data_IF_131467326204
#
_entry.id   IF_131467326204
#
_cell.length_a   1.000
_cell.length_b   1.000
_cell.length_c   1.000
_cell.angle_alpha   90.00
_cell.angle_beta   90.00
_cell.angle_gamma   90.00
#
_symmetry.space_group_name_H-M   'P 1'
#
loop_
_entity.id
_entity.type
_entity.pdbx_description
1 polymer ?
#
# COMPACT_ATOMS: atom_id res chain seq x y z
N UNK A 1 22.18 -28.53 54.29
CA UNK A 1 21.66 -28.40 53.99
C UNK A 1 21.34 -27.29 53.43
N UNK A 2 21.42 -26.64 52.61
CA UNK A 2 21.50 -25.35 51.85
C UNK A 2 20.19 -24.55 51.16
N UNK A 3 19.40 -24.39 51.13
CA UNK A 3 17.75 -24.18 50.62
C UNK A 3 18.15 -23.06 49.50
N UNK A 4 18.22 -23.52 48.28
CA UNK A 4 18.74 -23.35 47.50
C UNK A 4 17.20 -21.75 47.14
N UNK A 5 17.52 -20.79 46.97
CA UNK A 5 16.91 -19.47 46.64
C UNK A 5 16.56 -19.28 45.00
N UNK A 6 15.59 -20.08 44.88
CA UNK A 6 14.68 -19.74 43.40
C UNK A 6 14.06 -18.03 43.40
N UNK A 7 15.03 -16.75 43.35
CA UNK A 7 14.80 -15.99 42.90
C UNK A 7 13.50 -16.42 41.45
N UNK A 8 12.63 -15.84 41.88
CA UNK A 8 11.23 -15.63 41.33
C UNK A 8 11.66 -14.49 39.90
N UNK A 9 12.02 -15.06 38.75
CA UNK A 9 12.37 -14.50 37.98
C UNK A 9 10.55 -13.90 36.99
N UNK A 10 10.10 -13.30 37.96
CA UNK A 10 8.72 -12.92 37.81
C UNK A 10 8.56 -11.66 37.39
N UNK A 11 8.17 -10.90 36.50
CA UNK A 11 7.73 -9.54 35.93
C UNK A 11 8.73 -8.32 36.25
N UNK A 12 9.92 -8.25 35.53
CA UNK A 12 11.13 -6.81 34.91
C UNK A 12 9.66 -6.04 34.43
N UNK A 13 9.47 -5.32 34.78
CA UNK A 13 9.05 -4.02 33.93
C UNK A 13 9.66 -3.37 33.63
N UNK A 14 8.98 -2.46 32.58
CA UNK A 14 10.21 -1.38 31.52
C UNK A 14 9.97 -0.74 33.04
N UNK A 15 11.86 0.51 32.57
CA UNK A 15 11.24 1.85 33.34
C UNK A 15 11.16 3.13 32.96
N UNK A 16 11.64 2.78 31.26
CA UNK A 16 10.67 4.33 30.39
C UNK A 16 9.33 4.34 30.82
N UNK A 17 8.83 5.77 31.02
CA UNK A 17 7.70 6.13 31.51
C UNK A 17 6.66 5.77 30.31
N UNK A 18 7.71 5.77 29.12
CA UNK A 18 6.39 5.26 27.83
C UNK A 18 6.28 3.99 27.69
N UNK A 19 7.53 3.23 27.87
CA UNK A 19 7.02 1.76 27.74
C UNK A 19 6.14 1.21 28.38
N UNK A 20 6.24 1.77 30.06
CA UNK A 20 5.36 1.46 31.34
C UNK A 20 3.81 1.56 30.69
N UNK A 21 3.74 2.42 29.85
CA UNK A 21 2.24 2.51 29.43
C UNK A 21 1.67 1.42 28.30
N UNK A 22 2.76 1.54 27.66
CA UNK A 22 2.74 0.09 27.05
C UNK A 22 2.27 -1.39 27.53
N UNK A 23 3.14 -1.37 28.48
CA UNK A 23 3.22 -2.21 29.66
C UNK A 23 2.39 -2.67 30.64
N UNK A 24 1.45 -1.77 30.75
CA UNK A 24 -0.05 -1.25 31.40
C UNK A 24 -1.35 -1.57 30.73
N UNK A 25 -1.29 -1.03 28.95
CA UNK A 25 -1.97 -2.36 28.04
C UNK A 25 -1.91 -3.47 27.99
N UNK A 26 -0.78 -3.94 28.32
CA UNK A 26 -0.52 -5.38 28.28
C UNK A 26 -1.39 -5.94 29.61
N UNK A 27 -0.99 -5.31 30.67
CA UNK A 27 -1.98 -5.86 32.03
C UNK A 27 -3.31 -5.83 32.27
N UNK A 28 -3.65 -5.24 31.14
CA UNK A 28 -5.36 -5.41 30.52
C UNK A 28 -5.55 -6.08 29.70
N UNK A 29 -4.82 -6.91 29.15
CA UNK A 29 -4.56 -7.94 27.95
C UNK A 29 -5.10 -6.87 26.45
N UNK A 30 -4.81 -5.53 26.53
CA UNK A 30 -4.87 -4.39 25.01
C UNK A 30 -3.73 -4.88 24.49
N UNK A 31 -3.26 -6.12 23.69
CA UNK A 31 -1.88 -6.28 22.86
C UNK A 31 -2.18 -4.91 21.74
N UNK A 32 -3.26 -4.76 21.01
CA UNK A 32 -3.16 -3.60 19.97
C UNK A 32 -2.87 -2.51 20.43
N UNK A 33 -3.29 -1.99 21.65
CA UNK A 33 -2.93 -1.04 22.47
C UNK A 33 -1.42 -0.95 23.01
N UNK A 34 -0.78 -1.77 23.36
CA UNK A 34 0.40 -1.90 23.64
C UNK A 34 1.49 -1.49 22.43
N UNK A 35 1.15 -1.88 21.51
CA UNK A 35 1.93 -2.05 20.11
C UNK A 35 1.65 -0.70 19.50
N UNK A 36 0.33 -0.29 19.79
CA UNK A 36 0.28 1.67 19.03
C UNK A 36 1.60 2.03 20.18
N UNK A 37 1.34 2.11 21.30
CA UNK A 37 2.04 2.91 22.09
C UNK A 37 3.77 2.75 21.99
N UNK A 38 4.13 1.46 21.78
CA UNK A 38 5.23 1.19 21.37
C UNK A 38 5.91 1.81 20.01
N UNK A 39 4.87 1.98 18.66
CA UNK A 39 4.89 2.61 17.70
C UNK A 39 5.17 4.64 18.26
N UNK A 40 4.52 4.64 18.76
CA UNK A 40 4.40 6.12 19.45
C UNK A 40 5.58 6.31 20.47
N UNK A 41 6.24 5.66 20.67
CA UNK A 41 7.25 5.50 21.75
C UNK A 41 8.57 6.39 21.43
N UNK A 42 9.00 6.05 19.78
CA UNK A 42 9.57 6.11 19.13
C UNK A 42 11.06 5.37 19.41
N UNK A 43 11.80 5.84 18.74
CA UNK A 43 12.88 4.64 18.12
C UNK A 43 14.55 4.86 19.32
N UNK A 44 14.16 5.40 20.22
CA UNK A 44 15.19 5.98 20.34
C UNK A 44 15.21 5.27 22.23
N UNK A 45 14.01 4.52 22.47
CA UNK A 45 13.51 3.70 23.67
C UNK A 45 14.51 2.50 23.79
N UNK A 46 15.36 2.08 25.05
CA UNK A 46 16.05 1.37 25.50
C UNK A 46 15.94 -0.38 24.72
N UNK A 47 16.92 -0.72 24.06
CA UNK A 47 16.26 -1.68 23.35
C UNK A 47 15.79 -3.40 24.30
N UNK A 48 16.61 -3.22 25.27
CA UNK A 48 16.13 -4.13 26.37
C UNK A 48 15.01 -4.11 26.71
N UNK A 49 14.28 -2.94 27.09
CA UNK A 49 13.29 -2.99 27.56
C UNK A 49 11.86 -2.71 26.77
N UNK A 50 12.13 -2.66 25.75
CA UNK A 50 11.21 -2.75 23.89
C UNK A 50 11.14 -4.22 24.01
N UNK A 51 12.21 -4.79 24.22
CA UNK A 51 12.17 -6.54 24.01
C UNK A 51 11.35 -6.94 25.32
N UNK A 52 11.64 -6.67 26.13
CA UNK A 52 10.34 -7.02 27.75
C UNK A 52 9.07 -7.09 27.43
N UNK A 53 9.04 -5.52 26.67
CA UNK A 53 7.17 -5.42 26.36
C UNK A 53 6.73 -6.04 25.07
N UNK A 54 7.37 -6.31 24.16
CA UNK A 54 7.62 -7.23 22.91
C UNK A 54 7.34 -8.65 23.13
N UNK A 55 8.49 -9.00 23.86
CA UNK A 55 8.44 -10.56 24.53
C UNK A 55 7.02 -11.01 25.41
N UNK A 56 5.93 -9.97 26.06
CA UNK A 56 5.11 -9.80 27.21
C UNK A 56 4.11 -10.27 26.08
N UNK A 57 4.15 -9.48 24.99
CA UNK A 57 3.06 -8.96 23.91
C UNK A 57 2.65 -10.64 22.59
N UNK A 58 4.09 -10.89 22.55
CA UNK A 58 4.51 -12.41 21.92
C UNK A 58 3.83 -13.38 23.03
N UNK A 59 3.90 -13.52 24.09
CA UNK A 59 3.89 -14.89 24.91
C UNK A 59 2.20 -14.71 25.06
N UNK A 60 1.67 -13.76 25.11
CA UNK A 60 0.15 -13.33 25.37
C UNK A 60 -0.99 -13.81 23.84
N UNK A 61 -0.20 -13.67 22.97
CA UNK A 61 -0.75 -14.53 21.66
C UNK A 61 -0.26 -15.68 21.08
N UNK A 62 0.66 -16.60 22.10
CA UNK A 62 1.61 -17.29 21.58
C UNK A 62 2.25 -17.32 20.49
N UNK A 63 3.32 -16.12 20.38
CA UNK A 63 4.23 -15.94 19.72
C UNK A 63 5.90 -16.71 20.11
N UNK A 64 5.56 -18.00 20.12
CA UNK A 64 7.04 -18.63 21.24
C UNK A 64 8.28 -18.29 20.43
N UNK A 65 8.26 -18.09 19.16
CA UNK A 65 9.78 -17.90 19.04
C UNK A 65 9.97 -16.50 19.00
N UNK A 66 9.22 -15.49 18.66
CA UNK A 66 9.48 -13.52 19.15
C UNK A 66 9.32 -13.88 20.53
N UNK A 67 9.02 -14.41 21.34
CA UNK A 67 9.50 -14.67 23.01
C UNK A 67 10.45 -14.86 23.55
N UNK A 68 11.21 -16.27 22.76
CA UNK A 68 12.65 -16.30 22.65
C UNK A 68 13.39 -15.48 22.33
N UNK A 69 13.35 -14.67 21.24
CA UNK A 69 13.95 -13.80 20.96
C UNK A 69 14.42 -12.73 21.67
N UNK A 70 13.01 -12.32 22.10
CA UNK A 70 12.83 -11.03 22.81
C UNK A 70 13.83 -11.14 23.90
N UNK A 71 13.58 -12.32 25.08
CA UNK A 71 13.75 -12.81 26.52
C UNK A 71 15.86 -13.01 25.95
N UNK A 72 15.85 -13.00 24.56
CA UNK A 72 17.25 -13.48 24.78
C UNK A 72 18.13 -11.82 24.42
N UNK A 73 17.57 -11.01 23.77
CA UNK A 73 17.92 -9.60 23.89
C UNK A 73 17.77 -8.65 25.28
N UNK A 74 16.78 -9.51 26.08
CA UNK A 74 16.86 -8.75 27.79
C UNK A 74 18.27 -9.62 28.42
N UNK A 75 18.35 -10.49 28.22
CA UNK A 75 19.25 -11.37 28.50
C UNK A 75 21.19 -10.60 28.14
N UNK A 76 20.69 -10.78 27.01
CA UNK A 76 22.47 -10.18 26.13
C UNK A 76 21.78 -9.08 25.32
N UNK A 77 21.39 -7.79 24.99
CA UNK A 77 21.10 -6.43 24.67
C UNK A 77 21.89 -6.53 24.01
N UNK A 78 23.54 -6.46 23.87
CA UNK A 78 24.61 -6.14 23.16
C UNK A 78 24.92 -7.12 22.19
N UNK A 79 24.54 -8.61 22.05
CA UNK A 79 24.99 -9.27 21.23
C UNK A 79 24.04 -8.94 19.96
N UNK A 80 25.10 -9.30 18.83
CA UNK A 80 24.66 -9.24 17.54
C UNK A 80 23.48 -10.22 17.02
N UNK A 81 23.83 -11.46 17.37
CA UNK A 81 23.05 -12.40 16.91
C UNK A 81 21.40 -12.15 17.67
N UNK A 82 21.13 -12.02 19.15
CA UNK A 82 20.18 -11.67 19.61
C UNK A 82 19.38 -10.35 19.00
N UNK A 83 20.04 -9.58 18.93
CA UNK A 83 19.19 -8.50 17.96
C UNK A 83 19.14 -8.47 16.50
N UNK A 84 19.31 -9.64 15.59
CA UNK A 84 19.04 -9.92 14.50
C UNK A 84 17.99 -10.55 15.05
N UNK A 85 17.90 -11.72 15.45
CA UNK A 85 16.67 -13.00 15.72
C UNK A 85 15.66 -11.95 15.87
N UNK A 86 15.77 -10.85 17.16
CA UNK A 86 14.59 -10.04 17.28
C UNK A 86 14.19 -9.80 16.33
N UNK A 87 14.75 -8.53 15.38
CA UNK A 87 14.52 -7.80 14.34
C UNK A 87 13.83 -8.79 13.62
N UNK A 88 14.41 -10.06 12.90
CA UNK A 88 14.12 -10.80 12.49
C UNK A 88 12.64 -11.39 12.58
N UNK A 89 12.47 -11.54 14.09
CA UNK A 89 11.10 -12.32 14.15
C UNK A 89 9.95 -11.07 14.29
N UNK A 90 10.61 -9.68 14.45
CA UNK A 90 9.74 -8.74 14.60
C UNK A 90 9.06 -8.23 13.29
N UNK A 91 9.89 -8.83 12.25
CA UNK A 91 9.35 -8.51 10.38
C UNK A 91 8.52 -9.51 10.17
N UNK A 92 8.52 -11.05 10.57
CA UNK A 92 8.21 -11.74 10.68
C UNK A 92 6.74 -11.69 11.13
N UNK A 93 6.48 -11.08 12.10
CA UNK A 93 5.03 -10.44 12.81
C UNK A 93 4.55 -9.44 12.55
N UNK A 94 4.83 -8.61 11.26
CA UNK A 94 4.33 -7.58 10.85
C UNK A 94 4.19 -6.35 11.40
N UNK A 95 5.62 -6.17 12.74
CA UNK A 95 5.69 -5.27 13.72
C UNK A 95 7.45 -4.23 12.77
N UNK A 96 7.41 -4.29 12.05
CA UNK A 96 8.70 -3.97 11.70
C UNK A 96 9.36 -2.82 11.90
N UNK A 97 8.66 -1.81 12.09
CA UNK A 97 8.82 -0.48 12.68
C UNK A 97 9.30 -0.61 13.82
N UNK A 98 8.88 -1.94 14.80
CA UNK A 98 9.68 -2.05 16.15
C UNK A 98 11.57 -2.55 15.94
N UNK A 99 11.16 -3.49 14.55
CA UNK A 99 12.55 -4.17 14.37
C UNK A 99 13.95 -3.03 13.93
N UNK A 100 13.61 -2.10 13.56
CA UNK A 100 14.34 -1.21 13.03
C UNK A 100 15.76 -0.74 14.09
N UNK A 101 15.51 -0.66 15.01
CA UNK A 101 16.70 -0.06 16.25
C UNK A 101 17.19 -1.22 16.68
N UNK A 102 16.73 -2.29 16.62
CA UNK A 102 17.72 -3.71 16.56
C UNK A 102 18.59 -4.24 15.63
N UNK A 103 17.88 -3.85 14.69
CA UNK A 103 18.83 -4.55 13.28
C UNK A 103 19.91 -3.43 13.16
N UNK A 104 19.55 -2.13 12.99
CA UNK A 104 20.82 -0.85 12.99
C UNK A 104 21.74 -1.31 14.39
N UNK A 105 21.41 -1.91 15.28
CA UNK A 105 22.68 -1.82 16.21
C UNK A 105 23.33 -3.11 15.91
N UNK A 106 21.97 -4.30 15.43
CA UNK A 106 22.69 -5.52 15.07
C UNK A 106 23.73 -5.17 13.79
N UNK A 107 23.62 -4.23 12.74
CA UNK A 107 24.69 -4.58 11.78
C UNK A 107 25.87 -3.81 11.78
N UNK A 108 25.88 -2.54 12.90
CA UNK A 108 26.85 -2.05 13.63
C UNK A 108 27.73 -2.95 14.25
N UNK A 109 27.26 -3.78 15.08
CA UNK A 109 28.02 -4.32 15.92
C UNK A 109 28.64 -5.92 15.29
N UNK A 110 27.98 -6.35 14.04
CA UNK A 110 28.37 -7.26 13.00
C UNK A 110 29.26 -6.75 11.57
N UNK A 111 29.73 -5.49 11.77
CA UNK A 111 30.53 -4.88 10.96
C UNK A 111 30.06 -4.91 9.48
N UNK A 112 28.44 -4.74 9.45
CA UNK A 112 28.23 -4.67 7.79
C UNK A 112 27.53 -6.23 7.54
N UNK A 113 27.54 -7.34 8.45
CA UNK A 113 27.28 -7.91 7.95
C UNK A 113 25.81 -8.43 6.57
N UNK A 114 26.28 -8.87 5.61
CA UNK A 114 25.12 -8.72 4.76
C UNK A 114 23.56 -9.12 4.98
N UNK A 115 23.69 -10.25 5.42
CA UNK A 115 22.26 -10.69 6.06
C UNK A 115 21.52 -9.61 7.47
N UNK A 116 22.31 -9.57 7.69
CA UNK A 116 21.82 -8.20 9.21
C UNK A 116 21.27 -7.20 8.11
N UNK A 117 21.70 -6.54 7.20
CA UNK A 117 21.66 -5.69 5.93
C UNK A 117 20.63 -6.11 5.56
N UNK A 118 20.53 -6.78 4.93
CA UNK A 118 19.03 -7.29 3.76
C UNK A 118 17.70 -7.14 4.85
N UNK A 119 18.00 -7.84 5.91
CA UNK A 119 17.22 -7.41 7.05
C UNK A 119 16.87 -6.63 7.48
N UNK A 120 17.54 -5.70 7.95
CA UNK A 120 17.23 -4.08 7.79
C UNK A 120 16.34 -3.28 6.82
N UNK A 121 16.83 -3.52 5.81
CA UNK A 121 16.27 -3.23 4.64
C UNK A 121 14.67 -3.83 4.18
N UNK A 122 14.42 -4.84 4.73
CA UNK A 122 13.00 -5.74 4.70
C UNK A 122 12.57 -4.74 5.93
N UNK A 123 12.85 -4.38 6.96
CA UNK A 123 12.08 -3.67 7.91
C UNK A 123 11.96 -1.84 7.22
N UNK A 124 12.51 -1.59 6.92
CA UNK A 124 12.07 -0.27 6.13
C UNK A 124 11.06 -0.25 5.40
N UNK A 125 11.35 -1.71 4.54
CA UNK A 125 10.51 -1.70 3.07
C UNK A 125 9.04 -1.80 3.97
N UNK A 126 8.69 -2.78 4.87
CA UNK A 126 7.53 -2.74 5.36
C UNK A 126 6.70 -1.58 5.85
N UNK A 127 7.34 -0.69 6.45
CA UNK A 127 7.00 0.45 7.42
C UNK A 127 7.30 1.65 5.94
N UNK A 128 7.75 1.32 5.37
CA UNK A 128 7.44 2.75 3.97
C UNK A 128 8.54 3.47 3.68
N UNK A 129 9.78 3.01 4.06
CA UNK A 129 10.58 3.87 4.99
C UNK A 129 12.04 3.88 4.09
N UNK A 130 11.55 3.76 2.31
CA UNK A 130 12.47 3.49 1.52
C UNK A 130 13.71 4.71 1.38
N UNK A 131 13.66 5.93 1.76
CA UNK A 131 14.88 6.64 1.86
C UNK A 131 15.78 6.62 2.84
N UNK A 132 15.76 5.49 3.83
CA UNK A 132 16.11 4.81 5.04
C UNK A 132 17.19 3.48 4.24
N UNK A 133 16.33 3.01 3.76
CA UNK A 133 16.90 1.79 2.75
C UNK A 133 17.77 2.06 2.03
N UNK A 134 18.17 3.25 0.85
CA UNK A 134 18.99 3.44 0.19
C UNK A 134 20.20 3.69 1.09
N UNK A 135 19.85 5.20 2.09
CA UNK A 135 21.04 5.43 2.74
C UNK A 135 21.56 4.10 3.20
N UNK A 136 21.13 3.12 3.77
CA UNK A 136 21.65 2.18 4.24
C UNK A 136 22.61 1.11 3.13
N UNK A 137 22.00 1.03 2.00
CA UNK A 137 22.72 0.37 1.22
C UNK A 137 23.56 1.05 0.78
N UNK A 138 23.40 2.40 0.11
CA UNK A 138 24.62 2.77 -0.52
C UNK A 138 26.08 3.06 0.38
N UNK A 139 25.52 2.81 1.93
CA UNK A 139 27.23 2.91 2.80
C UNK A 139 27.85 1.43 2.68
N UNK A 140 27.30 0.96 1.85
CA UNK A 140 27.64 -0.60 1.21
C UNK A 140 27.75 -0.89 -0.12
N UNK A 141 27.64 0.19 -1.11
CA UNK A 141 27.53 0.16 -2.85
C UNK A 141 28.63 -0.95 -3.32
N UNK A 142 29.81 -0.59 -3.04
CA UNK A 142 30.89 -1.25 -3.35
C UNK A 142 30.97 -3.05 -3.05
N UNK A 143 30.20 -3.28 -2.08
CA UNK A 143 30.29 -4.79 -1.91
C UNK A 143 29.09 -5.01 -1.91
N UNK A 144 28.10 -4.45 -2.48
CA UNK A 144 27.12 -5.08 -2.93
C UNK A 144 26.77 -6.47 -3.96
N UNK A 145 26.45 -7.25 -3.78
CA UNK A 145 26.07 -8.56 -4.94
C UNK A 145 24.84 -7.69 -5.55
N UNK A 146 24.67 -8.52 -7.38
CA UNK A 146 24.03 -7.33 -7.96
C UNK A 146 22.45 -8.59 -7.17
N UNK A 147 22.58 -9.63 -6.97
CA UNK A 147 21.14 -10.15 -6.63
C UNK A 147 21.41 -10.99 -4.98
N UNK A 148 20.34 -10.20 -4.53
CA UNK A 148 19.53 -9.21 -4.05
C UNK A 148 19.82 -7.78 -3.81
N UNK A 149 21.35 -7.54 -3.58
CA UNK A 149 21.41 -6.30 -3.18
C UNK A 149 21.83 -4.89 -3.84
N UNK A 150 22.44 -4.95 -4.98
CA UNK A 150 21.96 -3.66 -5.59
C UNK A 150 20.73 -4.13 -6.22
N UNK A 151 19.85 -4.92 -6.58
CA UNK A 151 18.55 -4.63 -7.03
C UNK A 151 17.90 -3.84 -6.38
N UNK A 152 17.52 -4.46 -4.85
CA UNK A 152 17.43 -3.88 -3.44
C UNK A 152 17.60 -2.44 -3.69
N UNK A 153 18.64 -1.80 -3.59
CA UNK A 153 18.87 -0.49 -3.99
C UNK A 153 18.40 0.03 -5.36
N UNK A 154 18.40 -0.49 -6.25
CA UNK A 154 17.51 0.22 -7.33
C UNK A 154 15.75 0.17 -6.96
N UNK A 155 15.33 -1.02 -6.41
CA UNK A 155 14.14 -0.89 -6.14
C UNK A 155 13.77 0.09 -4.74
N UNK A 156 14.51 0.22 -3.84
CA UNK A 156 14.05 1.18 -2.96
C UNK A 156 14.61 2.69 -3.27
N UNK A 157 15.31 3.37 -4.45
CA UNK A 157 15.27 4.42 -4.71
C UNK A 157 14.42 5.14 -5.99
N UNK A 158 13.93 4.14 -6.53
CA UNK A 158 12.21 4.18 -7.09
C UNK A 158 11.38 4.84 -6.11
N UNK A 159 11.28 3.91 -4.78
CA UNK A 159 10.18 4.29 -4.31
C UNK A 159 10.75 5.13 -3.19
N UNK A 160 11.76 5.52 -2.87
CA UNK A 160 12.13 6.98 -2.39
C UNK A 160 12.20 8.00 -3.25
N UNK A 161 12.19 7.90 -4.72
CA UNK A 161 11.87 9.11 -5.47
C UNK A 161 13.25 9.45 -6.22
N UNK A 162 14.42 8.54 -6.02
CA UNK A 162 15.60 8.99 -6.70
C UNK A 162 15.85 8.13 -8.01
N UNK A 163 15.19 8.47 -9.32
CA UNK A 163 15.75 7.90 -10.36
C UNK A 163 17.10 8.48 -10.75
N UNK A 164 17.48 9.03 -10.57
CA UNK A 164 18.87 9.24 -10.64
C UNK A 164 19.77 7.99 -10.49
N UNK A 165 19.62 7.98 -9.01
CA UNK A 165 20.56 6.64 -8.64
C UNK A 165 19.92 5.71 -9.12
N UNK A 166 18.42 5.13 -9.30
CA UNK A 166 18.14 4.12 -9.66
C UNK A 166 18.39 3.44 -11.14
N UNK A 167 18.37 4.36 -11.55
CA UNK A 167 19.17 4.35 -13.26
C UNK A 167 20.35 4.09 -13.10
N UNK A 168 21.27 4.95 -12.32
CA UNK A 168 22.61 4.06 -12.46
C UNK A 168 23.03 2.50 -12.33
N UNK A 169 22.28 2.19 -10.46
CA UNK A 169 22.73 1.39 -10.41
C UNK A 169 21.85 0.22 -11.28
N UNK A 170 20.91 0.91 -11.85
CA UNK A 170 20.37 -0.84 -12.70
C UNK A 170 21.14 -1.08 -13.73
N UNK A 171 22.19 0.36 -14.30
CA UNK A 171 22.81 0.26 -15.37
C UNK A 171 24.08 -0.51 -15.51
N UNK A 172 24.22 -1.08 -13.77
CA UNK A 172 25.22 -2.02 -13.06
C UNK A 172 24.94 -2.90 -12.68
N UNK A 173 23.56 -3.67 -13.07
CA UNK A 173 22.95 -4.59 -12.29
C UNK A 173 23.08 -5.64 -13.52
N UNK A 174 24.07 -6.79 -13.51
CA UNK A 174 24.19 -8.05 -14.49
C UNK A 174 22.58 -8.53 -14.88
N UNK A 175 22.79 -9.16 -15.50
CA UNK A 175 21.38 -10.07 -15.70
C UNK A 175 21.55 -11.27 -14.59
N UNK A 176 20.42 -11.77 -14.49
CA UNK A 176 20.40 -12.93 -13.00
C UNK A 176 20.94 -14.08 -13.59
N UNK A 177 21.50 -14.91 -13.58
CA UNK A 177 21.95 -15.71 -13.39
C UNK A 177 21.27 -16.99 -13.04
N UNK A 178 20.50 -16.96 -11.97
CA UNK A 178 19.51 -17.78 -11.55
C UNK A 178 18.09 -17.64 -11.70
N UNK A 179 17.11 -17.92 -12.23
CA UNK A 179 15.91 -17.98 -13.01
C UNK A 179 14.78 -17.52 -12.11
N UNK A 180 15.35 -17.27 -10.46
CA UNK A 180 14.39 -16.75 -9.35
C UNK A 180 14.27 -15.17 -9.89
N UNK A 181 15.26 -14.57 -10.16
CA UNK A 181 15.63 -13.24 -10.11
C UNK A 181 14.86 -12.39 -11.39
N UNK A 182 14.59 -13.30 -12.61
CA UNK A 182 13.96 -12.99 -13.40
C UNK A 182 12.72 -11.85 -13.31
N UNK A 183 11.39 -12.40 -12.76
CA UNK A 183 10.57 -11.68 -12.21
C UNK A 183 10.87 -10.30 -11.90
N UNK A 184 11.79 -10.50 -10.59
CA UNK A 184 12.50 -9.46 -10.05
C UNK A 184 13.34 -7.96 -10.96
N UNK A 185 14.17 -8.27 -12.23
CA UNK A 185 14.96 -8.13 -13.40
C UNK A 185 13.61 -7.36 -14.40
N UNK A 186 12.72 -8.35 -14.53
CA UNK A 186 11.52 -7.44 -15.49
C UNK A 186 10.44 -6.12 -15.01
N UNK A 187 10.29 -6.75 -13.32
CA UNK A 187 9.80 -5.73 -12.98
C UNK A 187 10.57 -4.18 -12.74
N UNK A 188 11.92 -4.09 -12.83
CA UNK A 188 12.64 -2.96 -12.57
C UNK A 188 12.35 -2.57 -13.93
N UNK A 189 13.27 -3.05 -15.35
CA UNK A 189 12.89 -2.95 -16.27
C UNK A 189 11.65 -1.59 -16.74
N UNK A 190 9.85 -2.52 -16.27
CA UNK A 190 9.24 -2.00 -16.22
C UNK A 190 8.64 -0.82 -15.78
N UNK A 191 9.08 -0.78 -14.28
CA UNK A 191 8.82 0.63 -13.35
C UNK A 191 9.86 1.44 -13.54
N UNK A 192 11.28 1.25 -14.51
CA UNK A 192 11.70 2.31 -14.77
C UNK A 192 11.61 2.80 -16.48
N UNK A 193 10.95 2.21 -17.04
CA UNK A 193 10.47 2.49 -18.11
C UNK A 193 9.21 3.13 -18.14
N UNK A 194 8.27 3.17 -17.33
CA UNK A 194 7.30 3.74 -16.54
C UNK A 194 7.46 5.14 -16.28
N UNK A 195 8.55 5.53 -15.02
CA UNK A 195 8.86 6.49 -15.33
C UNK A 195 9.79 7.55 -16.40
N UNK A 196 10.43 6.74 -17.04
CA UNK A 196 10.74 7.68 -18.69
C UNK A 196 9.46 8.16 -19.34
N UNK A 197 8.06 7.11 -19.40
CA UNK A 197 6.88 8.10 -20.26
C UNK A 197 6.88 9.01 -19.35
N UNK A 198 6.04 8.54 -17.84
CA UNK A 198 5.85 9.70 -16.96
C UNK A 198 6.48 10.91 -16.95
N UNK A 199 7.43 10.93 -17.28
CA UNK A 199 8.57 12.14 -17.04
C UNK A 199 7.86 13.29 -18.36
N UNK A 200 7.49 12.43 -19.45
CA UNK A 200 6.89 12.85 -20.47
C UNK A 200 5.69 14.09 -20.10
N UNK A 201 5.06 13.58 -19.26
CA UNK A 201 3.64 14.72 -18.58
C UNK A 201 3.96 14.93 -17.62
N UNK A 202 4.83 14.80 -16.41
CA UNK A 202 4.78 15.87 -15.49
C UNK A 202 6.58 15.47 -14.96
N UNK A 203 7.35 16.26 -13.44
CA UNK A 203 7.99 16.05 -12.97
C UNK A 203 8.27 15.18 -12.60
N UNK A 204 7.56 14.10 -12.22
CA UNK A 204 7.52 13.27 -11.02
C UNK A 204 8.29 13.71 -9.47
N UNK A 205 8.03 15.34 -9.28
CA UNK A 205 8.43 15.30 -8.04
C UNK A 205 7.79 15.00 -6.70
N UNK A 206 7.99 15.34 -5.57
CA UNK A 206 7.76 14.71 -4.40
C UNK A 206 6.14 14.71 -4.04
N UNK A 207 5.70 15.71 -4.63
CA UNK A 207 3.95 15.92 -4.74
C UNK A 207 3.29 15.08 -5.93
N UNK A 208 3.86 14.41 -7.04
CA UNK A 208 3.25 14.04 -8.08
C UNK A 208 2.50 13.00 -7.66
N UNK A 209 1.44 13.08 -7.10
CA UNK A 209 0.98 11.66 -6.62
C UNK A 209 0.40 10.53 -7.98
N UNK A 210 -0.05 11.09 -9.03
CA UNK A 210 -0.76 10.07 -9.95
C UNK A 210 0.62 9.77 -10.99
N UNK A 211 1.60 10.69 -11.21
CA UNK A 211 3.04 10.44 -11.84
C UNK A 211 3.72 8.91 -10.80
N UNK A 212 3.34 8.90 -9.78
CA UNK A 212 4.22 8.08 -8.50
C UNK A 212 3.47 6.85 -8.53
N UNK A 213 1.93 6.97 -8.81
CA UNK A 213 1.12 5.83 -8.82
C UNK A 213 1.84 5.24 -9.48
N UNK A 214 1.52 5.49 -10.99
CA UNK A 214 1.73 4.83 -12.46
C UNK A 214 3.28 4.42 -12.48
N UNK A 215 4.23 5.24 -11.90
CA UNK A 215 5.74 4.27 -11.83
C UNK A 215 5.52 3.06 -11.03
N UNK A 216 5.02 2.88 -9.94
CA UNK A 216 5.39 1.89 -8.88
C UNK A 216 4.74 0.91 -8.97
N UNK A 217 3.43 1.20 -9.88
CA UNK A 217 2.46 -0.31 -10.29
C UNK A 217 1.74 -0.12 -11.00
N UNK A 218 1.53 0.72 -12.10
CA UNK A 218 0.95 0.71 -13.87
C UNK A 218 -0.16 1.20 -13.82
N UNK A 219 -0.69 1.63 -12.52
CA UNK A 219 -2.30 2.51 -12.14
C UNK A 219 -1.80 3.92 -12.77
N UNK A 220 -3.25 3.93 -13.42
CA UNK A 220 -3.60 5.06 -13.77
C UNK A 220 -4.58 5.70 -12.45
N UNK A 221 -4.22 6.93 -12.12
CA UNK A 221 -4.76 7.44 -10.79
C UNK A 221 -5.78 8.73 -11.68
N UNK A 222 -6.96 8.13 -11.67
CA UNK A 222 -8.02 9.22 -12.17
C UNK A 222 -8.72 11.00 -11.56
N UNK A 223 -8.21 10.74 -9.92
CA UNK A 223 -8.77 12.09 -9.62
C UNK A 223 -7.87 11.55 -8.28
N UNK A 224 -7.01 13.26 -8.09
CA UNK A 224 -6.62 13.64 -6.80
C UNK A 224 -7.38 14.60 -5.97
N UNK A 225 -7.36 14.29 -4.25
CA UNK A 225 -8.61 14.79 -3.56
C UNK A 225 -7.61 16.20 -3.10
N UNK A 226 -8.59 17.13 -3.25
CA UNK A 226 -8.56 18.64 -3.09
C UNK A 226 -8.32 19.34 -1.96
N UNK A 227 -8.44 18.13 -1.01
CA UNK A 227 -8.41 18.40 0.57
C UNK A 227 -7.47 17.88 0.95
N UNK A 228 -7.11 17.99 2.32
CA UNK A 228 -5.85 17.35 3.12
C UNK A 228 -4.16 17.86 2.71
N UNK A 229 -4.10 18.61 1.99
CA UNK A 229 -3.02 19.04 1.42
C UNK A 229 -1.83 19.66 2.67
N UNK A 230 -2.36 20.41 3.49
CA UNK A 230 -1.96 21.23 4.85
C UNK A 230 -1.92 20.05 5.87
N UNK A 231 -2.71 19.01 5.66
CA UNK A 231 -2.54 17.76 6.49
C UNK A 231 -1.59 16.59 6.06
N UNK A 232 -0.93 16.79 4.79
CA UNK A 232 -0.08 15.96 4.07
C UNK A 232 -0.46 14.90 3.80
N UNK A 233 -1.69 14.66 2.87
CA UNK A 233 -2.42 13.98 2.48
C UNK A 233 -2.05 14.02 0.78
N UNK A 234 -1.57 14.96 -0.09
CA UNK A 234 -1.03 15.03 -0.84
C UNK A 234 -2.11 14.50 -2.28
N UNK A 235 -3.59 14.61 -2.17
CA UNK A 235 -3.86 14.37 -3.26
C UNK A 235 -4.72 12.73 -3.01
N UNK A 236 -4.36 12.42 -2.02
CA UNK A 236 -5.46 11.35 -1.45
C UNK A 236 -6.47 11.39 -0.06
N UNK A 237 -7.38 10.43 -0.17
CA UNK A 237 -8.31 11.02 0.86
C UNK A 237 -8.29 9.87 2.24
N UNK A 238 -8.14 11.01 3.27
CA UNK A 238 -7.99 10.14 4.71
C UNK A 238 -9.61 9.15 4.75
N UNK A 239 -10.49 9.83 5.23
CA UNK A 239 -11.81 9.27 4.80
C UNK A 239 -12.78 10.20 4.03
N UNK A 240 -13.29 9.11 2.98
CA UNK A 240 -14.46 10.10 2.63
C UNK A 240 -15.71 9.01 2.53
N UNK A 241 -16.96 9.61 2.72
CA UNK A 241 -18.00 9.19 2.24
C UNK A 241 -18.63 10.13 0.94
N UNK A 242 -18.32 8.54 0.02
CA UNK A 242 -18.79 8.46 -1.22
C UNK A 242 -19.58 9.17 -2.10
N UNK A 243 -19.94 9.58 -2.77
CA UNK A 243 -20.75 10.37 -3.94
C UNK A 243 -21.04 9.34 -5.24
N UNK A 244 -22.64 9.45 -5.72
CA UNK A 244 -22.72 9.06 -6.87
C UNK A 244 -22.07 9.60 -7.82
N UNK A 245 -21.97 11.54 -7.80
CA UNK A 245 -21.34 12.20 -8.30
C UNK A 245 -20.12 12.09 -8.73
N UNK A 246 -18.96 11.59 -7.82
CA UNK A 246 -18.02 11.29 -7.22
C UNK A 246 -17.55 9.46 -8.42
N UNK A 247 -18.35 9.05 -8.33
CA UNK A 247 -18.62 7.69 -9.24
C UNK A 247 -18.63 7.76 -10.39
N UNK A 248 -19.56 8.87 -10.80
CA UNK A 248 -19.60 9.38 -12.26
C UNK A 248 -18.62 9.56 -12.70
N UNK A 249 -17.22 10.98 -12.05
CA UNK A 249 -16.54 11.47 -12.30
C UNK A 249 -15.32 10.53 -12.73
N UNK A 250 -15.44 9.22 -11.82
CA UNK A 250 -14.09 8.31 -12.06
C UNK A 250 -14.61 7.30 -13.54
N UNK A 251 -15.96 7.33 -14.08
CA UNK A 251 -16.48 6.24 -14.39
C UNK A 251 -16.30 7.30 -15.53
N UNK A 252 -16.64 8.68 -15.88
CA UNK A 252 -15.95 9.59 -17.09
C UNK A 252 -14.01 9.55 -17.25
N UNK A 253 -13.46 9.56 -16.09
CA UNK A 253 -12.17 9.67 -16.46
C UNK A 253 -11.78 7.95 -16.92
N UNK A 254 -12.58 7.21 -16.81
CA UNK A 254 -11.86 5.97 -17.22
C UNK A 254 -12.34 5.76 -18.91
N UNK A 255 -13.78 6.81 -19.16
CA UNK A 255 -13.82 6.68 -20.84
C UNK A 255 -12.63 7.76 -21.30
N UNK A 256 -12.19 9.12 -20.48
CA UNK A 256 -11.22 9.52 -21.03
C UNK A 256 -10.01 9.07 -20.92
N UNK A 257 -9.86 8.32 -20.16
CA UNK A 257 -8.30 7.58 -20.40
C UNK A 257 -8.24 6.45 -21.64
N UNK A 258 -9.43 5.44 -21.44
CA UNK A 258 -9.69 4.76 -22.63
C UNK A 258 -9.46 5.45 -24.21
N UNK A 259 -9.99 6.81 -24.14
CA UNK A 259 -9.70 7.81 -25.66
C UNK A 259 -8.43 8.09 -25.68
N UNK A 260 -7.82 8.35 -24.19
CA UNK A 260 -6.36 8.79 -24.88
C UNK A 260 -5.23 7.87 -25.04
N UNK A 261 -5.40 6.52 -24.20
CA UNK A 261 -4.68 5.59 -25.03
C UNK A 261 -5.21 4.40 -26.14
N UNK A 262 -6.30 4.97 -26.82
CA UNK A 262 -6.64 4.54 -28.18
C UNK A 262 -7.46 2.93 -28.12
N UNK A 263 -7.69 2.54 -26.95
CA UNK A 263 -8.85 1.37 -26.25
C UNK A 263 -9.62 1.42 -26.94
N UNK A 264 -10.33 0.50 -27.42
CA UNK A 264 -11.77 -0.30 -27.50
C UNK A 264 -12.51 -1.36 -27.05
N UNK A 265 -12.68 -1.25 -26.12
CA UNK A 265 -13.21 -2.41 -25.35
C UNK A 265 -14.58 -2.53 -25.90
N UNK A 266 -14.88 -3.58 -26.10
CA UNK A 266 -16.37 -4.09 -26.76
C UNK A 266 -17.64 -4.58 -25.33
N UNK A 267 -16.85 -4.86 -24.18
CA UNK A 267 -18.01 -4.35 -23.09
C UNK A 267 -17.27 -4.66 -21.99
N UNK A 268 -18.40 -4.67 -20.99
CA UNK A 268 -18.07 -4.15 -19.52
C UNK A 268 -18.27 -5.53 -18.70
N UNK A 269 -17.14 -5.96 -18.07
CA UNK A 269 -17.35 -7.05 -17.40
C UNK A 269 -17.91 -6.66 -15.98
N UNK A 270 -18.67 -7.59 -15.46
CA UNK A 270 -19.67 -7.19 -14.45
C UNK A 270 -18.84 -8.58 -13.30
N UNK A 271 -18.27 -8.08 -12.01
CA UNK A 271 -17.70 -8.83 -10.62
C UNK A 271 -19.17 -9.16 -10.05
N UNK A 272 -19.24 -10.68 -9.41
CA UNK A 272 -19.99 -10.72 -9.05
C UNK A 272 -20.85 -10.22 -7.50
N UNK A 273 -19.67 -9.58 -6.83
CA UNK A 273 -20.19 -8.76 -5.83
C UNK A 273 -21.09 -7.34 -5.93
N UNK A 274 -22.16 -7.04 -5.08
CA UNK A 274 -23.00 -6.17 -5.10
C UNK A 274 -22.40 -4.79 -5.85
N UNK A 275 -21.55 -4.38 -4.82
CA UNK A 275 -20.82 -3.11 -5.38
C UNK A 275 -20.10 -2.52 -6.32
N UNK A 276 -19.30 -3.98 -6.86
CA UNK A 276 -18.29 -3.69 -8.19
C UNK A 276 -19.94 -4.18 -9.15
N UNK A 277 -21.11 -4.97 -9.26
CA UNK A 277 -22.36 -4.80 -10.09
C UNK A 277 -22.48 -3.93 -10.32
N UNK A 278 -23.08 -3.04 -9.09
CA UNK A 278 -23.69 -1.38 -9.82
C UNK A 278 -22.77 -0.06 -10.49
N UNK A 279 -21.22 -0.29 -9.88
CA UNK A 279 -20.99 0.46 -10.56
C UNK A 279 -20.54 -0.05 -12.06
N UNK A 280 -20.46 -1.40 -12.35
CA UNK A 280 -20.37 -1.88 -13.51
C UNK A 280 -20.98 -1.59 -14.47
N UNK A 281 -22.49 -1.73 -14.03
CA UNK A 281 -23.78 -1.31 -14.78
C UNK A 281 -23.60 0.00 -15.26
N UNK A 282 -23.19 0.96 -14.24
CA UNK A 282 -23.16 2.54 -14.45
C UNK A 282 -22.25 3.05 -15.66
N UNK A 283 -20.96 2.16 -15.55
CA UNK A 283 -19.63 1.76 -16.57
C UNK A 283 -20.64 1.25 -17.74
N UNK A 284 -21.08 0.64 -17.87
CA UNK A 284 -21.61 -0.05 -19.26
C UNK A 284 -22.32 1.20 -19.87
N UNK A 285 -23.41 2.14 -19.43
CA UNK A 285 -24.53 3.14 -19.89
C UNK A 285 -23.46 4.13 -20.34
N UNK A 286 -22.25 4.82 -19.37
CA UNK A 286 -21.24 6.03 -19.79
C UNK A 286 -20.19 5.43 -20.42
N UNK A 287 -20.04 4.12 -21.26
CA UNK A 287 -19.23 3.77 -21.77
C UNK A 287 -19.56 3.35 -23.40
N UNK A 288 -20.85 3.25 -23.57
CA UNK A 288 -21.81 3.03 -24.22
C UNK A 288 -21.64 1.40 -24.98
N UNK A 289 -21.75 0.52 -23.71
CA UNK A 289 -21.33 -0.93 -24.09
C UNK A 289 -22.14 -1.64 -23.09
N UNK A 290 -22.42 -3.06 -23.81
CA UNK A 290 -23.14 -3.93 -23.42
C UNK A 290 -22.29 -4.53 -22.08
N UNK A 291 -23.26 -4.93 -20.46
CA UNK A 291 -22.57 -5.60 -19.37
C UNK A 291 -23.14 -6.67 -19.38
N UNK A 292 -22.04 -7.67 -19.54
CA UNK A 292 -21.69 -8.80 -19.11
C UNK A 292 -21.05 -9.53 -18.14
N UNK A 293 -21.77 -10.89 -17.80
CA UNK A 293 -21.07 -11.89 -16.14
C UNK A 293 -19.27 -11.88 -16.61
N UNK A 294 -18.59 -11.42 -15.77
CA UNK A 294 -17.17 -11.75 -16.13
C UNK A 294 -16.41 -13.37 -15.90
N UNK A 295 -15.89 -13.17 -16.91
CA UNK A 295 -15.15 -14.29 -17.66
C UNK A 295 -13.60 -14.37 -17.61
N UNK A 296 -12.96 -15.00 -17.61
CA UNK A 296 -11.48 -15.05 -17.01
C UNK A 296 -11.08 -14.41 -18.08
N UNK A 297 -11.28 -15.35 -18.96
CA UNK A 297 -10.48 -15.24 -20.46
C UNK A 297 -10.87 -14.21 -21.48
N UNK A 298 -11.62 -13.50 -21.21
CA UNK A 298 -12.21 -12.47 -22.29
C UNK A 298 -11.50 -11.02 -22.37
N UNK A 299 -10.87 -10.93 -23.49
CA UNK A 299 -10.80 -10.02 -23.93
C UNK A 299 -11.43 -9.01 -24.07
N UNK A 300 -10.84 -7.87 -25.04
CA UNK A 300 -11.33 -6.39 -24.94
C UNK A 300 -12.62 -6.11 -24.25
N UNK A 301 -12.44 -5.81 -22.84
CA UNK A 301 -13.52 -5.66 -22.20
C UNK A 301 -12.88 -4.94 -20.92
N UNK A 302 -13.51 -3.85 -20.46
CA UNK A 302 -13.51 -3.67 -19.00
C UNK A 302 -14.01 -4.18 -17.95
N UNK A 303 -12.93 -4.27 -16.79
CA UNK A 303 -13.55 -5.50 -15.71
C UNK A 303 -13.41 -4.07 -14.92
N UNK A 304 -15.08 -3.49 -14.04
CA UNK A 304 -15.30 -2.43 -13.00
C UNK A 304 -15.31 -3.27 -11.76
N UNK A 305 -14.35 -2.85 -10.90
CA UNK A 305 -14.65 -3.27 -9.03
C UNK A 305 -14.91 -1.80 -8.80
N UNK A 306 -15.83 -1.97 -7.62
CA UNK A 306 -15.94 -0.73 -6.81
C UNK A 306 -15.05 -0.21 -5.80
N UNK A 307 -14.32 -1.81 -5.08
CA UNK A 307 -13.43 -2.04 -4.07
C UNK A 307 -12.81 -3.40 -4.90
N UNK A 308 -11.43 -3.39 -4.93
CA UNK A 308 -11.02 -5.05 -5.25
C UNK A 308 -10.87 -6.14 -4.04
N UNK A 309 -10.72 -5.34 -2.72
CA UNK A 309 -10.85 -5.44 -1.42
C UNK A 309 -12.37 -6.42 -0.87
N UNK A 310 -13.43 -5.41 -1.20
CA UNK A 310 -14.68 -5.94 -1.28
C UNK A 310 -14.81 -7.05 -2.36
N UNK A 311 -14.53 -7.26 -3.50
CA UNK A 311 -14.76 -8.19 -4.31
C UNK A 311 -13.94 -9.26 -4.14
N UNK A 312 -12.72 -9.27 -2.42
CA UNK A 312 -12.31 -10.41 -2.89
C UNK A 312 -12.54 -10.89 -1.06
N UNK A 313 -13.52 -10.23 -0.76
CA UNK A 313 -14.36 -10.77 0.48
C UNK A 313 -16.00 -11.54 0.08
N UNK A 314 -16.13 -11.25 -1.29
CA UNK A 314 -16.88 -12.08 -1.95
C UNK A 314 -16.68 -13.88 -2.04
N UNK A 315 -17.75 -14.58 -1.67
CA UNK A 315 -18.24 -15.74 -1.82
C UNK A 315 -17.11 -16.09 -3.24
N UNK A 316 -16.24 -16.80 -3.26
CA UNK A 316 -15.56 -17.18 -4.78
C UNK A 316 -14.74 -15.86 -5.06
N UNK A 317 -14.56 -14.77 -4.45
CA UNK A 317 -13.43 -13.50 -4.63
C UNK A 317 -12.53 -13.58 -4.73
N UNK A 318 -11.87 -14.35 -3.94
CA UNK A 318 -9.92 -15.29 -3.99
C UNK A 318 -9.62 -15.63 -5.16
N UNK A 319 -10.81 -16.76 -5.78
CA UNK A 319 -10.44 -16.99 -7.14
C UNK A 319 -10.51 -16.04 -8.02
N UNK A 320 -11.33 -15.32 -8.37
CA UNK A 320 -11.39 -14.43 -9.28
C UNK A 320 -10.81 -13.18 -9.39
N UNK A 321 -9.94 -12.45 -7.83
CA UNK A 321 -8.90 -11.82 -8.03
C UNK A 321 -7.90 -12.55 -8.57
N UNK A 322 -7.04 -13.60 -8.27
CA UNK A 322 -6.40 -14.62 -8.81
C UNK A 322 -6.30 -14.23 -10.23
N UNK A 323 -7.46 -15.08 -11.16
CA UNK A 323 -8.36 -15.03 -12.25
C UNK A 323 -6.77 -13.69 -12.80
N UNK A 324 -7.93 -12.64 -12.42
CA UNK A 324 -7.33 -11.28 -12.60
C UNK A 324 -5.78 -10.72 -12.75
N UNK A 325 -4.74 -11.92 -12.09
CA UNK A 325 -3.37 -11.41 -11.96
C UNK A 325 -2.80 -10.99 -13.10
N UNK A 326 -2.85 -11.99 -14.12
CA UNK A 326 -2.41 -12.34 -15.48
C UNK A 326 -3.56 -11.48 -16.13
N UNK A 327 -3.49 -10.74 -17.30
CA UNK A 327 -4.06 -9.44 -18.15
C UNK A 327 -4.17 -10.36 -19.24
N UNK A 328 -5.13 -10.07 -19.56
CA UNK A 328 -5.89 -11.19 -20.91
C UNK A 328 -5.88 -9.64 -21.65
N UNK A 329 -5.22 -10.10 -23.01
CA UNK A 329 -5.41 -9.35 -24.52
C UNK A 329 -6.84 -7.99 -24.19
N UNK A 330 -5.81 -7.19 -24.27
CA UNK A 330 -7.40 -5.84 -24.49
C UNK A 330 -8.53 -5.40 -23.12
N UNK A 331 -8.15 -6.31 -22.26
CA UNK A 331 -8.58 -6.36 -20.64
C UNK A 331 -8.12 -5.52 -20.06
N UNK A 332 -8.98 -4.61 -19.51
CA UNK A 332 -8.67 -3.31 -18.48
C UNK A 332 -9.21 -3.64 -17.14
N UNK A 333 -8.68 -3.65 -16.24
CA UNK A 333 -9.22 -3.74 -14.46
C UNK A 333 -9.11 -2.43 -14.16
N UNK A 334 -10.85 -1.85 -13.77
CA UNK A 334 -10.34 -0.37 -13.40
C UNK A 334 -11.25 -0.55 -11.80
N UNK A 335 -10.70 0.05 -10.95
CA UNK A 335 -11.36 0.39 -9.49
C UNK A 335 -11.29 1.42 -9.05
N UNK A 336 -12.84 1.67 -8.58
CA UNK A 336 -13.43 2.94 -8.49
C UNK A 336 -12.38 3.73 -6.93
N UNK A 337 -12.38 2.92 -5.96
CA UNK A 337 -11.45 3.04 -4.95
C UNK A 337 -10.53 1.85 -4.79
N UNK A 338 -9.51 2.34 -4.16
CA UNK A 338 -8.33 1.93 -3.56
C UNK A 338 -7.51 2.57 -2.51
N UNK A 339 -7.45 1.17 -0.92
CA UNK A 339 -7.35 1.54 0.17
C UNK A 339 -4.94 2.03 -0.58
N UNK A 340 -4.72 2.99 -0.11
CA UNK A 340 -3.41 3.37 -0.32
C UNK A 340 -2.48 2.84 1.43
N UNK A 341 -2.88 2.48 2.27
CA UNK A 341 -2.05 2.21 3.25
C UNK A 341 -2.28 0.81 3.41
N UNK A 342 -3.27 0.44 2.88
CA UNK A 342 -3.04 -1.35 2.44
C UNK A 342 -3.44 -1.63 1.06
N UNK A 343 -2.71 -1.67 -0.10
CA UNK A 343 -3.41 -2.02 -0.95
C UNK A 343 -3.71 -3.44 -1.13
N UNK A 344 -4.94 -3.42 -2.23
CA UNK A 344 -5.41 -4.52 -2.80
C UNK A 344 -3.99 -5.92 -2.74
N UNK A 345 -4.78 -7.49 -3.07
CA UNK A 345 -4.09 -7.97 -3.49
C UNK A 345 -3.19 -8.44 -4.88
N UNK A 346 -4.07 -7.81 -5.86
CA UNK A 346 -3.34 -7.14 -7.09
C UNK A 346 -3.73 -5.57 -7.30
N UNK A 347 -3.24 -5.32 -8.84
CA UNK A 347 -3.26 -3.99 -8.54
C UNK A 347 -4.11 -3.50 -9.87
N UNK A 348 -4.94 -2.49 -9.91
CA UNK A 348 -5.46 -2.20 -10.80
C UNK A 348 -4.92 -1.75 -12.20
N UNK A 349 -5.83 -1.61 -13.54
CA UNK A 349 -5.34 -0.79 -14.30
C UNK A 349 -5.41 0.46 -14.13
N UNK A 350 -6.14 1.19 -13.31
CA UNK A 350 -6.51 2.23 -13.47
C UNK A 350 -7.52 2.56 -12.24
N UNK A 351 -7.04 3.14 -11.18
CA UNK A 351 -8.20 3.72 -10.13
C UNK A 351 -9.07 4.99 -10.49
N UNK A 352 -10.09 4.95 -9.76
CA UNK A 352 -10.37 6.42 -10.22
C UNK A 352 -9.83 7.60 -8.77
N UNK A 353 -9.50 6.77 -7.35
CA UNK A 353 -9.58 7.36 -6.07
C UNK A 353 -8.51 6.83 -5.37
N UNK A 354 -7.69 7.29 -4.71
CA UNK A 354 -7.15 6.75 -3.20
C UNK A 354 -8.08 7.18 -2.49
N UNK A 355 -8.08 6.31 -1.04
CA UNK A 355 -8.57 6.62 0.29
C UNK A 355 -7.94 5.61 1.24
N UNK A 356 -8.17 6.14 2.53
CA UNK A 356 -7.96 5.32 3.69
C UNK A 356 -9.08 4.50 4.45
N UNK A 357 -9.93 5.50 4.23
CA UNK A 357 -11.51 4.83 4.39
C UNK A 357 -12.21 5.27 3.75
N UNK A 358 -13.53 4.75 2.89
CA UNK A 358 -14.31 4.96 2.35
C UNK A 358 -15.51 4.43 2.95
N UNK A 359 -16.87 4.72 2.72
CA UNK A 359 -18.40 4.25 2.77
C UNK A 359 -18.87 4.69 1.37
N UNK A 360 -19.42 3.78 0.92
CA UNK A 360 -19.67 3.58 -1.10
C UNK A 360 -21.24 4.58 -0.48
N UNK A 361 -21.63 4.92 -1.79
CA UNK A 361 -22.82 5.88 -1.49
C UNK A 361 -24.20 5.40 -1.59
N UNK A 362 -23.74 3.80 -1.60
CA UNK A 362 -25.11 3.12 -1.23
C UNK A 362 -24.77 2.46 0.14
N UNK A 363 -23.86 2.56 0.98
CA UNK A 363 -23.35 2.20 2.06
C UNK A 363 -24.22 2.19 3.42
N UNK A 364 -23.78 2.40 4.62
CA UNK A 364 -24.45 3.28 5.82
C UNK A 364 -24.15 4.29 5.87
N UNK A 365 -24.79 5.88 5.27
CA UNK A 365 -24.15 6.97 5.46
C UNK A 365 -24.33 7.67 6.62
N UNK A 366 -23.37 8.64 7.40
CA UNK A 366 -23.61 9.52 8.46
C UNK A 366 -24.61 10.46 7.88
N UNK A 367 -25.62 10.62 8.67
CA UNK A 367 -26.08 12.05 8.00
C UNK A 367 -26.07 13.06 9.11
N UNK A 368 -26.09 14.08 9.55
CA UNK A 368 -26.87 15.05 10.49
C UNK A 368 -27.99 14.54 10.90
N UNK A 369 -28.47 14.65 12.04
CA UNK A 369 -30.26 15.22 12.57
C UNK A 369 -30.64 16.42 12.88
N UNK A 370 -31.69 16.63 12.50
CA UNK A 370 -32.51 17.82 12.71
C UNK A 370 -31.85 17.99 14.03
N UNK A 371 -31.75 17.53 15.42
CA UNK A 371 -31.51 17.90 16.68
C UNK A 371 -29.73 18.28 16.44
N UNK A 372 -29.18 18.01 15.83
CA UNK A 372 -27.93 18.74 16.00
C UNK A 372 -27.03 17.19 15.95
N UNK A 373 -27.29 15.78 16.05
CA UNK A 373 -26.75 14.71 16.39
C UNK A 373 -26.16 13.73 15.33
N UNK A 374 -25.25 13.16 15.05
CA UNK A 374 -25.04 12.07 14.05
C UNK A 374 -25.49 11.16 14.27
N UNK A 375 -25.81 10.81 13.26
CA UNK A 375 -26.53 9.68 13.09
C UNK A 375 -26.30 8.15 11.53
N UNK A 376 -26.38 6.88 11.72
CA UNK A 376 -26.66 6.18 10.33
C UNK A 376 -27.54 6.15 9.61
N UNK A 377 -27.44 6.76 8.87
CA UNK A 377 -28.82 6.22 7.97
C UNK A 377 -28.67 4.83 7.26
N UNK A 378 -29.46 3.88 6.71
CA UNK A 378 -29.53 2.64 6.25
C UNK A 378 -28.88 2.28 4.99
N UNK A 379 -28.16 1.52 4.57
CA UNK A 379 -27.79 0.80 3.64
C UNK A 379 -29.19 0.93 2.08
N UNK A 380 -28.97 1.38 1.17
CA UNK A 380 -29.52 1.59 -0.12
C UNK A 380 -29.79 -0.10 -0.28
N UNK A 381 -31.19 -0.51 -0.04
CA UNK A 381 -31.44 -1.74 -0.64
C UNK A 381 -31.91 -2.46 -1.86
N UNK A 382 -32.10 -0.90 -2.53
CA UNK A 382 -32.88 -1.34 -4.09
C UNK A 382 -32.40 -2.26 -4.98
N UNK A 383 -32.79 -2.39 -6.05
CA UNK A 383 -32.27 -3.07 -6.97
C UNK A 383 -30.54 -2.89 -7.72
N UNK A 384 -29.54 -3.23 -8.20
CA UNK A 384 -28.38 -2.64 -8.45
C UNK A 384 -28.73 -1.57 -9.80
N UNK A 385 -29.32 -2.32 -10.44
CA UNK A 385 -29.89 -1.23 -11.84
C UNK A 385 -30.52 0.22 -11.36
N UNK A 386 -31.18 0.23 -10.19
CA UNK A 386 -31.65 1.28 -10.01
C UNK A 386 -30.86 2.26 -8.89
N UNK A 387 -29.97 1.84 -8.54
CA UNK A 387 -28.68 2.15 -7.88
C UNK A 387 -27.67 2.98 -8.97
N UNK A 388 -27.31 2.18 -9.99
CA UNK A 388 -26.42 2.16 -11.20
C UNK A 388 -27.31 3.65 -11.69
N UNK A 389 -28.77 3.71 -12.12
CA UNK A 389 -29.01 4.61 -12.48
C UNK A 389 -29.29 6.31 -12.01
N UNK A 390 -29.04 5.69 -10.76
CA UNK A 390 -28.72 7.41 -9.72
C UNK A 390 -27.13 7.59 -10.01
N UNK A 391 -26.03 7.27 -10.44
CA UNK A 391 -24.90 7.17 -10.55
C UNK A 391 -25.06 8.21 -11.85
N UNK A 392 -25.44 7.10 -12.69
CA UNK A 392 -26.29 8.00 -14.51
C UNK A 392 -26.34 8.86 -14.62
N UNK A 393 -27.62 9.60 -13.46
CA UNK A 393 -28.49 10.54 -12.98
C UNK A 393 -27.73 11.36 -12.52
N UNK A 394 -26.21 11.67 -11.60
CA UNK A 394 -25.61 12.17 -10.95
C UNK A 394 -25.49 13.75 -11.91
N UNK A 395 -24.87 14.14 -11.02
CA UNK A 395 -24.14 15.46 -11.67
C UNK A 395 -22.75 15.34 -11.18
N UNK A 396 -21.77 15.15 -11.91
CA UNK A 396 -19.95 15.16 -11.84
C UNK A 396 -19.82 16.27 -11.04
N UNK A 397 -18.96 15.37 -9.78
CA UNK A 397 -18.84 16.60 -8.59
C UNK A 397 -17.31 17.97 -10.02
N UNK A 398 -17.57 18.75 -9.60
CA UNK A 398 -16.64 19.63 -10.34
C UNK A 398 -15.35 19.89 -10.27
N UNK A 399 -14.67 19.95 -11.14
CA UNK A 399 -13.13 20.06 -10.31
C UNK A 399 -13.27 20.97 -9.50
N UNK A 400 -12.70 20.92 -8.52
CA UNK A 400 -12.42 21.44 -7.27
C UNK A 400 -11.31 22.52 -7.68
N UNK A 401 -11.97 23.90 -6.65
CA UNK A 401 -11.01 25.06 -6.63
C UNK A 401 -10.53 24.98 -5.67
N UNK A 402 -9.93 24.02 -5.55
CA UNK A 402 -8.94 24.50 -4.09
C UNK A 402 -7.04 24.45 -4.56
N UNK A 403 -6.56 24.52 -3.50
CA UNK A 403 -5.14 25.02 -3.68
C UNK A 403 -4.25 23.76 -3.86
N UNK A 404 -4.58 23.02 -4.33
CA UNK A 404 -4.22 21.28 -4.62
C UNK A 404 -3.67 21.51 -6.49
N UNK A 405 -3.09 20.53 -6.77
CA UNK A 405 -2.64 19.98 -7.52
C UNK A 405 -3.59 20.33 -8.85
N UNK A 406 -3.47 20.98 -9.85
CA UNK A 406 -3.95 21.06 -10.62
C UNK A 406 -5.07 19.83 -11.52
N UNK A 407 -5.94 19.43 -11.12
CA UNK A 407 -6.27 17.96 -11.63
C UNK A 407 -7.50 17.93 -12.79
N UNK A 408 -7.21 18.86 -13.85
CA UNK A 408 -8.35 18.84 -14.86
C UNK A 408 -8.16 18.10 -16.01
N UNK A 409 -9.60 18.03 -16.68
CA UNK A 409 -9.45 16.62 -18.31
C UNK A 409 -8.04 16.90 -19.06
N UNK A 410 -7.74 18.08 -18.79
CA UNK A 410 -6.57 18.42 -19.78
C UNK A 410 -5.07 17.71 -19.09
N UNK A 411 -5.31 18.16 -18.20
CA UNK A 411 -3.95 17.06 -17.64
C UNK A 411 -3.75 15.79 -17.43
N UNK A 412 -5.00 14.96 -17.05
CA UNK A 412 -4.98 14.02 -17.09
C UNK A 412 -5.48 13.19 -18.41
N UNK A 413 -5.77 13.47 -19.42
CA UNK A 413 -5.65 13.07 -20.68
C UNK A 413 -4.29 13.30 -21.17
N UNK A 414 -3.52 14.55 -21.17
CA UNK A 414 -2.37 14.60 -21.87
C UNK A 414 -1.31 13.13 -21.19
N UNK A 415 -1.36 12.77 -19.88
CA UNK A 415 -0.60 12.14 -18.90
C UNK A 415 -1.66 10.90 -19.47
N UNK A 416 -2.49 10.69 -19.89
CA UNK A 416 -2.91 9.16 -20.66
C UNK A 416 -2.13 8.93 -21.57
N UNK A 417 -2.09 10.11 -23.00
CA UNK A 417 -1.75 10.13 -23.69
C UNK A 417 -0.27 9.30 -23.72
N UNK A 418 0.67 10.47 -23.03
CA UNK A 418 2.23 10.32 -22.86
C UNK A 418 2.47 8.57 -22.25
N UNK A 419 1.41 8.03 -21.12
CA UNK A 419 1.93 6.58 -20.73
C UNK A 419 1.17 5.55 -21.34
N UNK A 420 0.51 5.84 -22.34
CA UNK A 420 -0.12 4.83 -23.18
C UNK A 420 0.79 3.54 -23.80
N UNK A 421 2.16 3.75 -24.11
CA UNK A 421 2.89 2.61 -24.58
C UNK A 421 3.36 1.77 -23.82
N UNK A 422 3.54 2.14 -22.26
CA UNK A 422 3.78 1.17 -21.47
C UNK A 422 2.64 0.63 -20.30
N UNK A 423 1.40 1.84 -20.69
CA UNK A 423 0.40 0.89 -19.83
C UNK A 423 -0.66 -0.32 -20.26
N UNK A 424 -0.90 -1.22 -19.56
CA UNK A 424 -1.19 -2.34 -19.85
C UNK A 424 -0.11 -3.77 -19.73
N UNK A 425 1.34 -3.14 -19.93
CA UNK A 425 2.34 -3.98 -19.56
C UNK A 425 2.89 -4.42 -18.36
N UNK A 426 2.75 -6.43 -18.30
CA UNK A 426 3.47 -6.81 -17.33
C UNK A 426 2.10 -7.92 -16.61
N UNK A 427 2.63 -8.33 -15.17
CA UNK A 427 1.55 -8.37 -14.56
C UNK A 427 0.46 -7.59 -13.82
N UNK A 428 -0.28 -7.99 -12.55
CA UNK A 428 -1.07 -6.54 -11.91
C UNK A 428 -0.43 -7.53 -10.04
N UNK A 429 0.88 -7.40 -10.36
CA UNK A 429 1.48 -7.95 -8.94
C UNK A 429 1.19 -6.76 -7.56
N UNK A 430 0.68 -6.85 -6.77
CA UNK A 430 0.76 -6.00 -5.80
C UNK A 430 2.03 -5.22 -5.43
N UNK A 431 1.82 -4.51 -4.94
CA UNK A 431 2.96 -3.19 -4.59
C UNK A 431 2.85 -2.94 -3.33
N UNK A 432 3.29 -3.37 -2.13
CA UNK A 432 2.84 -2.85 -0.63
C UNK A 432 3.59 -1.46 0.39
N UNK A 433 3.52 -0.72 -1.11
CA UNK A 433 4.32 0.31 -0.66
C UNK A 433 3.49 2.05 -0.78
N UNK A 434 3.36 2.95 0.19
CA UNK A 434 3.12 4.65 -0.66
C UNK A 434 3.32 5.33 -1.41
N UNK A 435 4.58 4.48 -2.03
CA UNK A 435 5.69 4.99 -2.93
C UNK A 435 6.02 6.67 -1.96
N UNK A 436 6.70 7.31 -3.50
CA UNK A 436 7.42 8.23 -2.48
C UNK A 436 6.87 9.86 -2.05
N UNK A 437 5.85 10.28 -2.08
CA UNK A 437 4.71 11.19 -2.01
C UNK A 437 4.50 10.57 -0.65
N UNK A 438 4.79 11.37 0.34
CA UNK A 438 4.08 11.44 1.75
C UNK A 438 3.04 11.17 2.00
N UNK A 439 2.25 10.28 2.64
CA UNK A 439 0.89 10.85 2.76
C UNK A 439 0.71 10.47 4.68
N UNK A 440 0.14 11.37 5.34
CA UNK A 440 -0.66 11.49 6.82
C UNK A 440 -1.11 9.79 6.60
N UNK A 441 -1.25 9.66 7.92
CA UNK A 441 -1.77 8.23 7.99
C UNK A 441 -2.96 8.29 9.19
N UNK A 442 -4.15 8.41 9.28
CA UNK A 442 -4.99 8.58 10.78
C UNK A 442 -5.52 6.96 11.38
N UNK A 443 -4.99 6.85 12.34
CA UNK A 443 -5.16 5.83 13.18
C UNK A 443 -7.29 5.86 14.05
#
# INVERSE_FOLDING_TARGET
MMISGMFTRRNRRPKSPVLRTAWEALDHGDVPGALRQLRAAGEEQPLAEVALVVGRAAEAVGCDDLTKAAAAVVAEPERPTALYDFGYWCVERDIARVAVPALREALRRSDGAPVVLRELVAAYEHDGRHREAVRELSRFEGALADWPDRYLLVFNAVLAGDLELARREHALLSDPQDARWQPARERQNRVLARAADAQRASSLGPSDLRGWQYVSSGTVLGTLSPHGFDAGMNGRYAWLQDTPGLCLRGLLRLRALLSAAELRPRSVSLLPDRDSRILGLAAAEVLDLPAEPFAPGRTDTVVVAYDLDGAAAHDGGPEIIGQLFERVPGQVLHAHASCWPDPPAITADSVALLHQTVVAPWGEQLRGSADGGVGRGPADDRPEAEVAATITGAVPEPDPDGAGIPDGETEFTAFAAAVRESWLRGDRARVKSPGPVPSSRFE
#
